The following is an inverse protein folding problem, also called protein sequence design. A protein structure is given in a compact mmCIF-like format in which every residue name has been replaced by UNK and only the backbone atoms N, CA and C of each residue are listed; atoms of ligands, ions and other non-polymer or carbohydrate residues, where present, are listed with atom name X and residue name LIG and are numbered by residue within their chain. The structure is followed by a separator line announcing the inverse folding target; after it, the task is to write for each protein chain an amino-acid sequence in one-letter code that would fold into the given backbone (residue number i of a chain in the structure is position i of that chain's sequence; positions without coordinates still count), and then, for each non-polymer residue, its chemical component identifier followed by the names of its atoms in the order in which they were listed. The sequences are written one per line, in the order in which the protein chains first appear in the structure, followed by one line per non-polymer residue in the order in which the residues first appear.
data_IF_349879817717
#
_entry.id   IF_349879817717
#
_cell.length_a   1.000
_cell.length_b   1.000
_cell.length_c   1.000
_cell.angle_alpha   90.00
_cell.angle_beta   90.00
_cell.angle_gamma   90.00
#
_symmetry.space_group_name_H-M   'P 1'
#
loop_
_entity.id
_entity.type
_entity.pdbx_description
1 polymer ?
#
# COMPACT_ATOMS: atom_id res chain seq x y z
N UNK A 1 15.80 -0.40 26.84
CA UNK A 1 16.20 -1.98 26.35
C UNK A 1 17.40 -1.66 25.24
N UNK A 2 18.64 -2.10 25.93
CA UNK A 2 19.49 -2.11 25.55
C UNK A 2 20.03 -3.23 24.77
N UNK A 3 20.21 -3.06 23.25
CA UNK A 3 21.13 -3.74 21.89
C UNK A 3 22.51 -4.49 23.09
N UNK A 4 21.88 -6.20 22.99
CA UNK A 4 23.02 -6.63 23.58
C UNK A 4 24.77 -6.44 22.27
N UNK A 5 25.53 -5.93 23.28
CA UNK A 5 26.55 -6.06 22.14
C UNK A 5 27.13 -6.97 21.38
N UNK A 6 26.34 -8.15 21.25
CA UNK A 6 26.83 -9.26 20.16
C UNK A 6 25.96 -9.12 18.92
N UNK A 7 24.60 -8.70 19.09
CA UNK A 7 23.48 -7.81 17.69
C UNK A 7 24.16 -6.85 17.33
N UNK A 8 25.46 -5.96 18.07
CA UNK A 8 25.39 -4.36 17.28
C UNK A 8 26.76 -5.46 16.43
N UNK A 9 27.54 -6.40 16.94
CA UNK A 9 28.43 -6.57 16.25
C UNK A 9 28.44 -7.72 15.33
N UNK A 10 27.08 -8.43 15.49
CA UNK A 10 26.48 -9.40 14.33
C UNK A 10 26.50 -8.03 13.28
N UNK A 11 25.63 -6.95 13.68
CA UNK A 11 24.88 -6.15 12.75
C UNK A 11 26.01 -5.27 11.39
N UNK A 12 26.85 -4.88 12.40
CA UNK A 12 28.37 -4.39 11.92
C UNK A 12 29.37 -5.53 11.23
N UNK A 13 29.22 -6.75 11.28
CA UNK A 13 30.23 -7.55 10.66
C UNK A 13 30.00 -7.31 9.47
N UNK A 14 31.16 -7.02 8.21
CA UNK A 14 30.88 -7.02 6.52
C UNK A 14 30.12 -8.24 6.22
N UNK A 15 30.32 -9.40 6.98
CA UNK A 15 29.66 -10.65 6.10
C UNK A 15 27.74 -10.42 6.63
N UNK A 16 27.31 -9.56 7.35
CA UNK A 16 26.13 -9.66 7.57
C UNK A 16 24.90 -8.51 5.78
N UNK A 17 26.29 -7.60 5.24
CA UNK A 17 25.91 -7.25 3.78
C UNK A 17 24.45 -6.73 3.82
N UNK A 18 24.19 -5.79 4.46
CA UNK A 18 23.05 -4.56 4.83
C UNK A 18 22.84 -3.75 3.50
N UNK A 19 24.43 -3.63 3.10
CA UNK A 19 24.35 -2.81 2.13
C UNK A 19 23.67 -4.10 0.33
N UNK A 20 23.20 -5.13 0.78
CA UNK A 20 23.07 -5.91 -0.34
C UNK A 20 21.68 -6.34 -0.29
N UNK A 21 21.19 -5.34 0.21
CA UNK A 21 19.73 -5.61 0.78
C UNK A 21 18.63 -5.32 -0.59
N UNK A 22 17.92 -6.60 -1.20
CA UNK A 22 16.73 -6.90 -2.21
C UNK A 22 15.79 -6.21 -2.18
N UNK A 23 14.94 -4.83 -2.60
CA UNK A 23 14.07 -4.58 -2.48
C UNK A 23 13.30 -3.86 -3.77
N UNK A 24 12.31 -3.61 -3.98
CA UNK A 24 11.46 -2.97 -4.98
C UNK A 24 10.37 -2.20 -3.87
N UNK A 25 9.81 -1.64 -5.26
CA UNK A 25 8.73 -0.43 -4.76
C UNK A 25 7.61 -0.62 -5.61
N UNK A 26 6.28 -0.49 -5.17
CA UNK A 26 5.04 -0.38 -5.41
C UNK A 26 4.44 1.13 -5.03
N UNK A 27 4.47 1.92 -5.88
CA UNK A 27 3.67 3.47 -5.70
C UNK A 27 2.35 3.97 -6.70
N UNK A 28 1.36 3.88 -5.59
CA UNK A 28 0.34 4.36 -6.08
C UNK A 28 -0.33 5.79 -6.47
N UNK A 29 -0.49 6.28 -7.31
CA UNK A 29 -1.01 7.26 -7.71
C UNK A 29 -2.34 7.63 -7.89
N UNK A 30 -3.45 8.60 -7.73
CA UNK A 30 -4.47 8.84 -8.47
C UNK A 30 -4.09 9.99 -9.30
N UNK A 31 -4.68 9.51 -10.89
CA UNK A 31 -4.47 10.54 -11.70
C UNK A 31 -5.72 11.91 -11.31
N UNK A 32 -5.04 13.10 -11.77
CA UNK A 32 -6.25 13.98 -11.52
C UNK A 32 -6.25 15.25 -12.47
N UNK A 33 -7.25 15.87 -13.03
CA UNK A 33 -6.90 16.95 -13.83
C UNK A 33 -6.75 18.30 -13.21
N UNK A 34 -5.72 19.65 -13.95
CA UNK A 34 -5.64 19.98 -13.68
C UNK A 34 -6.47 21.15 -12.29
N UNK A 35 -7.42 21.05 -12.56
CA UNK A 35 -8.59 21.45 -11.06
C UNK A 35 -8.50 21.03 -9.79
N UNK A 36 -7.58 19.72 -9.88
CA UNK A 36 -7.47 18.70 -8.99
C UNK A 36 -8.57 17.97 -8.60
N UNK A 37 -9.53 17.64 -9.52
CA UNK A 37 -10.48 16.89 -9.56
C UNK A 37 -9.84 14.80 -9.75
N UNK A 38 -10.22 14.35 -9.21
CA UNK A 38 -10.21 12.37 -9.66
C UNK A 38 -10.31 12.73 -11.22
N UNK A 39 -9.66 12.26 -12.01
CA UNK A 39 -10.03 11.60 -13.27
C UNK A 39 -10.51 10.76 -13.47
N UNK A 40 -11.70 10.34 -14.60
CA UNK A 40 -12.93 10.05 -14.55
C UNK A 40 -12.54 9.20 -16.30
N UNK A 41 -11.48 9.44 -16.72
CA UNK A 41 -11.15 8.94 -17.80
C UNK A 41 -10.25 7.46 -18.07
N UNK A 42 -10.62 6.88 -19.02
CA UNK A 42 -9.78 5.31 -19.27
C UNK A 42 -8.72 5.35 -18.75
N UNK A 43 -8.06 3.78 -18.18
CA UNK A 43 -6.66 4.32 -18.01
C UNK A 43 -6.01 4.60 -19.85
N UNK A 44 -4.73 5.22 -19.88
CA UNK A 44 -4.03 5.48 -21.02
C UNK A 44 -4.05 4.47 -22.24
N UNK A 45 -3.86 4.72 -22.77
CA UNK A 45 -3.57 3.21 -24.20
C UNK A 45 -2.04 3.75 -24.27
N UNK A 46 -1.23 4.70 -24.01
CA UNK A 46 -0.40 4.73 -24.47
C UNK A 46 0.53 4.89 -23.52
N UNK A 47 0.00 3.94 -22.17
CA UNK A 47 0.87 3.18 -21.24
C UNK A 47 0.79 1.71 -21.63
N UNK A 48 0.06 1.14 -22.54
CA UNK A 48 0.29 -0.02 -22.35
C UNK A 48 -1.09 -0.82 -21.49
N UNK A 49 -1.26 -2.06 -21.50
CA UNK A 49 -2.49 -2.55 -21.16
C UNK A 49 -2.03 -2.76 -19.29
N UNK A 50 -2.78 -2.18 -18.75
CA UNK A 50 -2.73 -2.18 -16.85
C UNK A 50 -3.18 -4.05 -16.68
N UNK A 51 -3.04 -5.01 -17.37
CA UNK A 51 -3.14 -6.32 -17.01
C UNK A 51 -1.82 -6.69 -17.40
N UNK A 52 -1.01 -6.22 -18.24
CA UNK A 52 0.04 -7.38 -18.54
C UNK A 52 1.62 -6.08 -18.79
N UNK A 53 1.35 -5.62 -18.69
CA UNK A 53 2.52 -4.20 -17.97
C UNK A 53 3.43 -4.20 -17.27
N UNK A 54 4.85 -4.61 -17.14
CA UNK A 54 5.28 -5.23 -15.82
C UNK A 54 5.48 -4.34 -14.75
N UNK A 55 5.76 -3.06 -15.57
CA UNK A 55 5.68 -2.08 -14.15
C UNK A 55 4.80 -0.83 -14.33
N UNK A 56 3.90 -0.91 -14.64
CA UNK A 56 2.43 0.16 -14.48
C UNK A 56 1.30 -0.60 -14.99
N UNK A 57 0.29 -0.79 -13.58
CA UNK A 57 -0.81 -1.50 -13.59
C UNK A 57 -1.50 0.16 -13.05
N UNK A 58 -2.74 -0.42 -12.35
CA UNK A 58 -3.92 -0.48 -11.73
C UNK A 58 -4.40 -0.60 -10.36
N UNK A 59 -4.54 0.19 -9.19
CA UNK A 59 -4.78 -0.43 -7.88
C UNK A 59 -6.28 -0.86 -8.34
N UNK A 60 -7.03 0.03 -7.46
CA UNK A 60 -8.60 -0.10 -7.27
C UNK A 60 -9.10 0.27 -8.90
N UNK A 61 -8.93 1.69 -8.98
CA UNK A 61 -9.78 2.49 -9.81
C UNK A 61 -8.50 1.94 -10.59
N UNK A 62 -9.48 2.76 -12.58
CA UNK A 62 -9.13 2.83 -13.24
C UNK A 62 -8.32 3.79 -13.70
N UNK A 63 -8.63 5.00 -12.33
CA UNK A 63 -7.69 6.45 -12.14
C UNK A 63 -6.39 6.19 -11.25
N UNK A 64 -6.33 4.68 -10.45
CA UNK A 64 -5.06 4.91 -9.13
C UNK A 64 -3.95 3.91 -10.36
N UNK A 65 -2.76 4.81 -10.87
CA UNK A 65 -2.06 3.74 -11.25
C UNK A 65 -1.39 3.53 -10.47
N UNK A 66 -0.51 2.46 -10.29
CA UNK A 66 0.48 1.32 -10.03
C UNK A 66 1.41 1.32 -10.47
N UNK A 67 2.83 1.96 -10.14
CA UNK A 67 4.12 2.41 -10.87
C UNK A 67 5.05 1.41 -9.74
N UNK A 68 5.43 0.34 -10.42
CA UNK A 68 5.96 -0.99 -10.02
C UNK A 68 7.66 -1.35 -10.98
N UNK A 69 8.76 -1.09 -9.54
CA UNK A 69 9.95 -1.04 -10.22
C UNK A 69 10.30 -2.67 -10.30
N UNK A 70 11.63 -2.87 -10.65
CA UNK A 70 12.23 -4.50 -10.55
C UNK A 70 13.06 -4.30 -9.04
N UNK A 71 13.52 -5.47 -8.42
CA UNK A 71 14.05 -5.87 -7.69
C UNK A 71 15.88 -4.98 -7.78
N UNK A 72 16.18 -4.70 -6.83
CA UNK A 72 17.38 -3.82 -7.02
C UNK A 72 18.04 -3.81 -5.57
N UNK A 73 19.57 -4.14 -5.24
CA UNK A 73 20.02 -4.30 -4.41
C UNK A 73 20.89 -2.91 -3.57
N UNK A 74 20.90 -1.45 -4.48
CA UNK A 74 20.66 -0.37 -3.81
C UNK A 74 19.53 0.49 -3.70
N UNK A 75 19.20 1.61 -3.08
CA UNK A 75 18.54 2.44 -2.53
C UNK A 75 18.25 2.84 -3.78
N UNK A 76 19.15 3.75 -4.35
CA UNK A 76 19.52 4.54 -5.22
C UNK A 76 19.33 3.94 -6.95
N UNK A 77 18.94 2.68 -7.15
CA UNK A 77 18.91 1.90 -8.28
C UNK A 77 17.45 1.58 -8.54
N UNK A 78 16.55 1.59 -6.66
CA UNK A 78 15.42 1.45 -6.89
C UNK A 78 14.40 2.69 -6.98
N UNK A 79 15.09 4.02 -6.70
CA UNK A 79 14.40 5.13 -6.95
C UNK A 79 14.64 5.97 -8.18
N UNK A 80 15.70 5.55 -8.78
CA UNK A 80 16.56 5.44 -10.33
C UNK A 80 15.11 4.97 -11.18
N UNK A 81 14.73 3.92 -11.05
CA UNK A 81 13.46 2.83 -11.79
C UNK A 81 12.47 3.85 -11.67
N UNK A 82 11.83 3.62 -9.66
CA UNK A 82 10.95 4.40 -10.14
C UNK A 82 10.41 6.23 -11.04
N UNK A 83 11.86 7.17 -10.57
CA UNK A 83 11.78 8.01 -10.85
C UNK A 83 11.44 8.05 -12.33
N UNK A 84 12.37 7.46 -14.08
CA UNK A 84 12.23 6.94 -14.80
C UNK A 84 10.87 6.37 -15.42
N UNK A 85 10.25 5.44 -14.84
CA UNK A 85 8.48 5.13 -14.74
C UNK A 85 7.77 6.09 -14.49
N UNK A 86 7.62 7.25 -13.42
CA UNK A 86 7.12 8.44 -13.65
C UNK A 86 7.31 9.53 -14.43
N UNK A 87 8.41 10.05 -15.34
CA UNK A 87 8.56 10.43 -16.24
C UNK A 87 8.41 9.95 -17.43
N UNK A 88 8.42 8.61 -17.43
CA UNK A 88 7.79 8.11 -19.00
C UNK A 88 5.71 8.61 -18.07
N UNK A 89 5.49 7.75 -17.40
CA UNK A 89 4.12 7.92 -17.48
C UNK A 89 3.48 9.21 -17.21
N UNK A 90 4.06 10.29 -16.79
CA UNK A 90 3.60 11.83 -16.81
C UNK A 90 3.90 11.86 -18.55
N UNK A 91 4.55 12.00 -19.23
CA UNK A 91 4.83 12.28 -20.84
C UNK A 91 3.68 11.78 -21.42
N UNK A 92 2.83 10.56 -20.97
CA UNK A 92 1.66 9.91 -21.48
C UNK A 92 0.45 10.07 -21.23
N UNK A 93 0.51 10.94 -20.13
CA UNK A 93 -1.17 11.32 -19.45
C UNK A 93 -1.81 12.40 -20.05
N UNK A 94 -1.21 13.28 -21.16
CA UNK A 94 -1.84 14.53 -21.83
C UNK A 94 -2.11 15.26 -20.52
N UNK A 95 -3.21 15.69 -20.64
CA UNK A 95 -3.80 16.82 -19.96
C UNK A 95 -3.58 16.40 -17.88
N UNK A 96 -3.51 15.25 -17.80
CA UNK A 96 -4.16 15.03 -16.46
C UNK A 96 -2.62 15.10 -15.54
N UNK A 97 -2.43 14.87 -14.20
CA UNK A 97 -1.28 15.04 -13.51
C UNK A 97 -1.47 13.80 -12.35
N UNK A 98 -0.48 13.26 -12.16
CA UNK A 98 -0.52 12.29 -10.69
C UNK A 98 -0.53 13.03 -9.50
N UNK A 99 -1.47 12.56 -8.81
CA UNK A 99 -1.53 13.17 -7.12
C UNK A 99 -0.70 12.52 -6.20
N UNK A 100 0.02 13.55 -5.36
CA UNK A 100 1.34 13.02 -4.90
C UNK A 100 0.90 12.15 -3.65
N UNK A 101 -0.18 13.12 -3.04
CA UNK A 101 -0.43 12.16 -1.77
C UNK A 101 -1.15 11.09 -1.37
N UNK A 102 -0.85 10.59 -0.03
CA UNK A 102 -1.58 9.31 0.27
C UNK A 102 -3.02 9.45 -0.08
N UNK A 103 -3.77 10.83 0.56
CA UNK A 103 -5.14 10.94 0.75
C UNK A 103 -5.26 11.74 -0.29
N UNK A 104 -6.33 10.88 -0.85
CA UNK A 104 -7.21 11.59 -2.62
C UNK A 104 -7.27 12.64 -2.63
N UNK A 105 -7.28 13.34 -3.90
CA UNK A 105 -7.94 14.54 -4.44
C UNK A 105 -8.76 14.74 -4.31
N UNK A 106 -9.45 16.16 -4.75
CA UNK A 106 -10.99 15.81 -4.78
C UNK A 106 -12.11 14.69 -5.67
N UNK A 107 -12.78 14.48 -4.94
CA UNK A 107 -13.72 13.35 -5.22
C UNK A 107 -15.09 13.68 -5.54
N UNK A 108 -15.81 13.18 -6.68
CA UNK A 108 -16.88 13.64 -6.72
C UNK A 108 -17.92 12.92 -5.73
N UNK A 109 -19.36 13.77 -5.55
CA UNK A 109 -20.30 13.62 -4.46
C UNK A 109 -20.88 12.10 -4.80
N UNK A 110 -20.97 11.26 -5.43
CA UNK A 110 -21.77 9.92 -5.93
C UNK A 110 -20.30 9.24 -6.03
N UNK A 111 -19.84 7.78 -4.97
CA UNK A 111 -18.93 7.13 -4.89
C UNK A 111 -18.89 6.30 -6.22
N UNK A 112 -20.06 5.98 -7.00
CA UNK A 112 -20.06 5.29 -7.85
C UNK A 112 -19.65 6.01 -9.45
N UNK A 113 -19.02 7.22 -8.95
CA UNK A 113 -18.69 7.98 -10.44
C UNK A 113 -17.02 7.57 -10.51
N UNK A 114 -16.55 7.33 -9.32
CA UNK A 114 -15.30 6.03 -9.15
C UNK A 114 -15.05 5.05 -9.98
N UNK A 115 -14.11 5.16 -11.05
CA UNK A 115 -14.01 4.10 -12.39
C UNK A 115 -13.44 2.96 -11.28
N UNK A 116 -13.78 1.71 -11.46
CA UNK A 116 -13.23 0.60 -11.35
C UNK A 116 -12.25 0.27 -12.15
N UNK A 117 -10.95 -0.31 -12.14
CA UNK A 117 -10.03 -0.64 -12.83
C UNK A 117 -10.50 -1.83 -13.88
N UNK A 118 -10.49 -1.48 -15.06
CA UNK A 118 -10.38 -2.34 -15.84
C UNK A 118 -9.85 -3.46 -16.85
N UNK A 119 -9.42 -4.44 -16.80
CA UNK A 119 -8.15 -5.43 -17.53
C UNK A 119 -8.65 -6.07 -18.70
N UNK A 120 -9.29 -5.34 -19.88
CA UNK A 120 -9.78 -6.56 -20.59
C UNK A 120 -10.70 -7.61 -20.33
N UNK A 121 -11.19 -7.84 -21.57
CA UNK A 121 -12.62 -9.39 -21.82
C UNK A 121 -12.07 -10.63 -20.90
N UNK A 122 -10.85 -11.25 -21.05
CA UNK A 122 -10.23 -12.16 -20.58
C UNK A 122 -10.90 -12.32 -18.88
N UNK A 123 -10.60 -14.13 -18.73
CA UNK A 123 -10.77 -14.76 -17.87
C UNK A 123 -9.91 -14.07 -16.43
N UNK A 124 -9.08 -13.96 -16.51
CA UNK A 124 -7.88 -13.00 -15.80
C UNK A 124 -8.55 -11.86 -15.63
N UNK A 125 -8.58 -10.86 -16.70
CA UNK A 125 -9.42 -9.24 -16.90
C UNK A 125 -10.68 -9.26 -16.00
N UNK A 126 -11.69 -10.11 -15.85
CA UNK A 126 -12.73 -10.26 -15.63
C UNK A 126 -12.98 -10.39 -14.02
N UNK A 127 -11.61 -11.41 -13.61
CA UNK A 127 -11.88 -12.06 -12.61
C UNK A 127 -11.08 -10.72 -11.44
N UNK A 128 -10.13 -9.40 -11.67
CA UNK A 128 -9.64 -8.53 -11.64
C UNK A 128 -10.97 -7.78 -11.38
N UNK A 129 -11.63 -7.63 -12.43
CA UNK A 129 -12.57 -6.17 -11.87
C UNK A 129 -13.30 -6.88 -11.49
N UNK A 130 -13.78 -8.00 -11.43
CA UNK A 130 -15.09 -8.46 -10.34
C UNK A 130 -14.27 -8.52 -8.89
N UNK A 131 -12.77 -8.55 -8.74
CA UNK A 131 -12.58 -8.24 -7.38
C UNK A 131 -12.74 -7.29 -6.61
N UNK A 132 -12.42 -6.17 -7.54
CA UNK A 132 -12.45 -4.60 -6.92
C UNK A 132 -14.19 -4.20 -6.99
N UNK A 133 -14.54 -4.84 -7.70
CA UNK A 133 -16.28 -4.54 -7.32
C UNK A 133 -16.71 -5.06 -6.25
N UNK A 134 -16.71 -6.06 -5.54
CA UNK A 134 -16.18 -6.85 -4.83
C UNK A 134 -15.51 -5.82 -3.31
N UNK A 135 -14.59 -5.36 -3.46
CA UNK A 135 -14.21 -4.75 -2.25
C UNK A 135 -14.84 -3.27 -2.36
N UNK A 136 -15.63 -2.53 -3.45
CA UNK A 136 -16.09 -1.29 -3.33
C UNK A 136 -17.32 -1.51 -2.45
N UNK A 137 -17.66 -2.67 -2.88
CA UNK A 137 -19.29 -3.52 -2.64
C UNK A 137 -18.98 -3.33 -0.28
N UNK A 138 -18.07 -3.68 0.02
CA UNK A 138 -17.63 -4.22 0.90
C UNK A 138 -17.36 -3.15 1.97
N UNK A 139 -16.51 -2.29 1.12
CA UNK A 139 -15.91 -1.09 2.13
C UNK A 139 -15.95 0.13 1.25
N UNK A 140 -16.47 0.34 0.38
CA UNK A 140 -17.30 1.67 -0.24
C UNK A 140 -15.86 2.00 -1.48
N UNK A 141 -16.14 2.56 -2.61
CA UNK A 141 -15.16 3.08 -3.21
C UNK A 141 -14.19 4.26 -3.04
N UNK A 142 -14.90 5.10 -1.90
CA UNK A 142 -14.39 6.35 -1.57
C UNK A 142 -12.82 5.58 -0.81
N UNK A 143 -13.19 4.96 0.31
CA UNK A 143 -12.08 4.43 0.91
C UNK A 143 -10.94 3.49 -0.31
N UNK A 144 -10.85 3.26 -1.45
CA UNK A 144 -10.20 2.50 -1.96
C UNK A 144 -9.58 3.60 -2.68
N UNK A 145 -9.62 4.94 -2.66
CA UNK A 145 -8.89 6.39 -3.57
C UNK A 145 -7.59 6.51 -2.22
N UNK A 146 -7.82 5.93 -0.94
CA UNK A 146 -6.37 6.22 -0.61
C UNK A 146 -5.05 5.46 -1.11
N UNK A 147 -3.87 6.11 -1.65
CA UNK A 147 -3.12 5.41 -2.63
C UNK A 147 -1.78 5.08 -1.27
N UNK A 148 -1.33 4.06 -1.56
CA UNK A 148 0.05 3.40 -0.66
C UNK A 148 1.42 3.67 -1.66
N UNK A 149 2.56 3.67 -0.62
CA UNK A 149 3.84 3.30 -1.04
C UNK A 149 4.28 1.59 -0.11
N UNK A 150 4.04 0.95 -1.35
CA UNK A 150 4.76 -0.09 -0.33
C UNK A 150 6.28 -0.48 -0.83
N UNK A 151 7.15 -0.80 0.10
CA UNK A 151 8.36 -0.69 0.23
C UNK A 151 8.83 -2.26 0.77
N UNK A 152 8.83 -3.51 -0.35
CA UNK A 152 8.90 -4.72 -0.34
C UNK A 152 10.80 -4.80 -0.59
N UNK A 153 10.93 -5.58 0.47
CA UNK A 153 12.53 -5.87 0.97
C UNK A 153 12.71 -7.38 1.16
N UNK A 154 13.91 -7.73 1.41
CA UNK A 154 14.60 -9.18 1.59
C UNK A 154 15.97 -9.29 1.65
N UNK A 155 16.57 -9.84 3.06
CA UNK A 155 17.67 -10.07 3.38
C UNK A 155 18.31 -11.28 2.33
N UNK A 156 19.97 -10.55 2.21
CA UNK A 156 20.58 -11.40 1.06
C UNK A 156 20.90 -12.74 2.29
N UNK A 157 21.17 -13.95 0.99
CA UNK A 157 21.90 -15.40 1.94
C UNK A 157 22.65 -15.27 2.67
N UNK A 158 23.95 -14.21 2.98
CA UNK A 158 25.07 -13.89 3.50
C UNK A 158 24.23 -13.55 4.92
N UNK A 159 23.64 -12.91 4.39
CA UNK A 159 23.22 -11.68 6.02
C UNK A 159 22.25 -13.04 6.99
N UNK A 160 21.70 -14.14 6.23
CA UNK A 160 21.14 -15.21 6.66
C UNK A 160 21.97 -16.04 7.79
N UNK A 161 22.97 -16.19 6.90
CA UNK A 161 24.37 -17.20 6.98
C UNK A 161 24.91 -16.63 8.53
N UNK A 162 25.65 -14.92 8.75
CA UNK A 162 26.00 -14.55 9.58
C UNK A 162 24.74 -14.56 10.97
N UNK A 163 23.71 -14.63 10.43
CA UNK A 163 22.47 -14.48 11.84
C UNK A 163 22.48 -16.41 12.39
N UNK A 164 23.20 -17.02 12.21
CA UNK A 164 22.96 -18.73 12.33
C UNK A 164 21.39 -19.41 11.52
N UNK A 165 21.38 -18.42 10.49
CA UNK A 165 20.11 -18.77 10.30
C UNK A 165 19.86 -19.66 8.96
N UNK A 166 20.44 -20.88 8.44
CA UNK A 166 20.57 -21.90 7.58
C UNK A 166 19.68 -22.49 7.10
N UNK A 167 18.70 -23.17 8.02
CA UNK A 167 17.69 -23.96 7.88
C UNK A 167 16.52 -22.92 6.70
N UNK A 168 16.06 -23.82 6.27
CA UNK A 168 14.52 -22.77 6.29
C UNK A 168 13.50 -22.33 6.91
N UNK A 169 13.39 -22.93 7.85
CA UNK A 169 12.57 -23.21 9.20
C UNK A 169 12.77 -22.04 9.88
N UNK A 170 14.32 -21.98 10.13
CA UNK A 170 15.28 -20.86 10.93
C UNK A 170 14.94 -19.77 10.29
N UNK A 171 15.08 -19.55 8.88
CA UNK A 171 15.05 -18.42 8.50
C UNK A 171 13.17 -17.74 8.42
N UNK A 172 12.65 -18.70 8.51
CA UNK A 172 10.98 -18.61 8.50
C UNK A 172 10.91 -17.64 9.65
N UNK A 173 11.35 -18.25 10.73
CA UNK A 173 11.19 -18.23 12.38
C UNK A 173 11.67 -16.74 12.52
N UNK A 174 12.76 -16.39 11.82
CA UNK A 174 13.62 -14.81 11.83
C UNK A 174 12.58 -13.80 11.46
N UNK A 175 11.49 -14.46 10.07
CA UNK A 175 11.04 -13.49 9.77
C UNK A 175 9.08 -12.91 10.14
N UNK A 176 9.30 -13.77 11.42
CA UNK A 176 8.35 -13.98 12.11
C UNK A 176 8.82 -13.12 13.06
N UNK A 177 10.12 -13.35 13.59
CA UNK A 177 10.07 -12.17 14.93
C UNK A 177 10.63 -10.83 13.92
N UNK A 178 10.97 -10.68 13.08
CA UNK A 178 11.16 -9.64 12.46
C UNK A 178 9.81 -8.84 12.29
N UNK A 179 8.58 -9.51 11.50
CA UNK A 179 7.02 -9.00 11.99
C UNK A 179 6.63 -8.36 13.37
N UNK A 180 6.95 -9.53 13.88
CA UNK A 180 6.54 -9.12 15.41
C UNK A 180 7.26 -7.20 15.87
N UNK A 181 8.37 -7.39 15.56
CA UNK A 181 9.29 -6.01 15.65
C UNK A 181 9.14 -5.19 15.07
N UNK A 182 7.96 -5.80 14.16
CA UNK A 182 8.02 -4.04 13.11
C UNK A 182 7.09 -3.71 13.34
N UNK A 183 5.88 -4.75 13.84
CA UNK A 183 4.58 -4.18 14.28
C UNK A 183 4.76 -3.72 16.02
N UNK A 184 5.68 -3.94 16.89
CA UNK A 184 5.74 -3.03 17.72
C UNK A 184 6.41 -1.85 17.89
N UNK A 185 7.43 -1.54 16.93
CA UNK A 185 8.13 0.06 16.39
C UNK A 185 7.49 0.75 15.00
N UNK A 186 6.37 0.09 14.75
CA UNK A 186 5.80 0.70 13.29
C UNK A 186 5.34 2.47 13.92
N UNK A 187 5.08 2.76 15.21
CA UNK A 187 4.61 3.42 15.17
C UNK A 187 5.83 4.84 14.98
N UNK A 188 6.95 4.39 15.35
CA UNK A 188 8.47 5.32 14.61
C UNK A 188 8.53 5.32 13.22
N UNK A 189 7.78 4.66 12.87
CA UNK A 189 7.63 5.10 11.02
C UNK A 189 6.62 5.19 10.52
N UNK A 190 5.46 5.62 11.19
CA UNK A 190 4.74 6.72 11.20
C UNK A 190 4.87 7.98 11.39
N UNK A 191 5.32 7.87 12.74
CA UNK A 191 5.86 9.41 13.32
C UNK A 191 6.80 10.41 12.64
N UNK A 192 7.92 9.25 11.96
CA UNK A 192 8.86 9.87 11.21
C UNK A 192 8.39 10.03 9.68
N UNK A 193 8.24 9.61 8.85
CA UNK A 193 7.67 9.49 7.47
C UNK A 193 6.00 9.91 7.06
N UNK A 194 5.14 9.85 8.23
CA UNK A 194 3.78 10.09 7.88
C UNK A 194 3.86 11.55 7.02
N UNK A 195 3.36 11.31 5.97
CA UNK A 195 2.95 12.65 5.43
C UNK A 195 1.28 12.85 4.41
N UNK A 196 0.49 12.35 5.34
CA UNK A 196 -1.00 12.41 4.73
C UNK A 196 -1.57 13.17 6.29
N UNK A 197 -0.91 14.40 6.67
CA UNK A 197 -1.68 14.97 7.60
C UNK A 197 -3.10 15.54 7.83
N UNK A 198 -3.57 15.79 6.33
CA UNK A 198 -4.75 16.59 5.95
C UNK A 198 -5.58 15.89 4.82
N UNK A 199 -6.92 16.36 4.39
CA UNK A 199 -7.63 15.32 3.52
C UNK A 199 -8.56 16.36 3.07
N UNK A 200 -9.29 16.39 1.87
CA UNK A 200 -10.03 17.15 0.82
C UNK A 200 -11.61 16.66 1.79
N UNK A 201 -12.76 17.81 2.30
CA UNK A 201 -13.83 17.22 2.38
C UNK A 201 -14.62 16.12 1.53
N UNK A 202 -14.52 16.13 0.34
CA UNK A 202 -14.87 15.14 -0.43
C UNK A 202 -14.82 13.86 0.04
N UNK A 203 -13.71 13.40 0.75
CA UNK A 203 -13.36 12.26 1.17
C UNK A 203 -14.42 12.03 2.66
N UNK A 204 -14.79 12.79 3.34
CA UNK A 204 -15.33 12.89 4.86
C UNK A 204 -16.57 12.24 4.36
N UNK A 205 -16.96 11.42 5.14
CA UNK A 205 -18.27 10.53 4.92
C UNK A 205 -19.78 11.27 6.07
N UNK A 206 -19.05 11.21 7.50
CA UNK A 206 -19.38 11.51 8.40
C UNK A 206 -19.20 13.00 9.05
N UNK A 207 -20.41 13.53 9.53
CA UNK A 207 -20.47 15.04 10.60
C UNK A 207 -19.62 14.38 11.56
N UNK A 208 -19.38 13.01 11.89
CA UNK A 208 -19.31 12.85 13.49
C UNK A 208 -17.26 12.78 13.38
N UNK A 209 -17.00 13.68 12.67
CA UNK A 209 -15.18 14.14 12.55
C UNK A 209 -14.72 14.91 13.55
N UNK A 210 -13.39 14.65 13.67
CA UNK A 210 -12.35 15.19 14.88
C UNK A 210 -11.93 16.02 14.05
N UNK A 211 -11.97 16.37 12.81
CA UNK A 211 -10.69 17.22 11.75
C UNK A 211 -11.40 18.34 11.53
N UNK A 212 -10.13 19.59 11.95
CA UNK A 212 -10.20 20.85 12.00
C UNK A 212 -10.36 21.31 10.80
N UNK A 213 -11.29 22.50 10.39
CA UNK A 213 -11.11 22.94 9.08
C UNK A 213 -10.02 23.46 8.95
N UNK A 214 -9.14 24.10 7.63
CA UNK A 214 -7.78 24.10 7.49
C UNK A 214 -8.10 24.94 6.41
N UNK A 215 -9.16 25.76 5.85
CA UNK A 215 -9.47 26.07 4.55
C UNK A 215 -9.29 25.46 3.27
N UNK A 216 -10.01 26.51 2.62
CA UNK A 216 -10.65 26.08 1.08
C UNK A 216 -11.10 24.15 0.82
N UNK A 217 -11.81 23.85 1.50
CA UNK A 217 -12.79 22.33 1.78
C UNK A 217 -11.17 21.35 1.91
N UNK A 218 -10.27 21.37 2.81
CA UNK A 218 -9.23 20.73 3.58
C UNK A 218 -9.40 20.75 4.73
N UNK A 219 -9.55 19.65 5.30
CA UNK A 219 -9.53 19.15 7.09
C UNK A 219 -8.21 18.47 7.34
N UNK A 220 -8.07 18.59 8.71
CA UNK A 220 -6.57 17.85 9.12
C UNK A 220 -7.19 17.81 10.86
N UNK A 221 -5.80 16.94 11.55
CA UNK A 221 -6.02 16.82 12.71
C UNK A 221 -4.56 17.62 13.20
N UNK A 222 -4.43 18.54 13.97
CA UNK A 222 -2.93 19.37 14.76
C UNK A 222 -2.38 18.12 14.96
N UNK A 223 -0.94 17.88 14.88
CA UNK A 223 0.25 16.72 15.23
C UNK A 223 -0.44 15.71 15.08
N UNK A 224 -1.05 15.48 14.03
CA UNK A 224 -1.24 14.01 13.03
C UNK A 224 -0.24 14.57 11.73
N UNK A 225 0.64 12.88 12.07
CA UNK A 225 1.44 12.63 10.68
C UNK A 225 0.82 12.22 9.34
N UNK A 226 -0.19 11.15 9.82
CA UNK A 226 -0.80 10.07 8.60
C UNK A 226 -2.48 10.22 9.18
N UNK A 227 -3.57 10.37 8.54
CA UNK A 227 -4.72 10.14 8.58
C UNK A 227 -4.95 8.74 7.86
N UNK A 228 -4.08 8.63 7.35
CA UNK A 228 -4.04 7.19 6.70
C UNK A 228 -4.56 6.11 7.41
N UNK A 229 -3.48 5.82 8.55
CA UNK A 229 -3.21 5.24 9.31
C UNK A 229 -4.12 5.43 10.77
N UNK A 230 -5.13 6.60 11.04
CA UNK A 230 -6.29 6.96 11.45
C UNK A 230 -7.57 6.55 11.38
N UNK A 231 -8.31 6.27 12.18
CA UNK A 231 -9.79 6.28 12.37
C UNK A 231 -10.68 6.27 10.57
N UNK A 232 -10.32 7.40 10.21
CA UNK A 232 -10.34 7.94 8.52
C UNK A 232 -9.70 7.14 7.59
N UNK A 233 -8.19 6.15 7.63
CA UNK A 233 -7.59 5.06 6.68
C UNK A 233 -8.37 4.20 6.25
N UNK A 234 -7.90 3.28 5.79
CA UNK A 234 -8.53 2.24 5.65
C UNK A 234 -8.50 0.76 6.65
N UNK A 235 -9.69 0.64 6.80
CA UNK A 235 -10.26 -0.20 7.69
C UNK A 235 -11.01 -1.32 7.18
N UNK A 236 -10.92 -2.98 7.95
CA UNK A 236 -11.80 -3.77 7.30
C UNK A 236 -12.27 -4.34 8.80
N UNK A 237 -13.84 -4.07 9.06
CA UNK A 237 -15.04 -4.59 10.14
C UNK A 237 -14.26 -6.17 9.94
N UNK A 238 -14.76 -6.93 8.74
CA UNK A 238 -14.30 -7.84 8.78
C UNK A 238 -12.76 -8.56 9.55
N UNK A 239 -11.71 -8.07 8.69
CA UNK A 239 -11.02 -8.31 9.49
C UNK A 239 -10.05 -7.65 11.60
N UNK A 240 -11.21 -6.66 11.99
CA UNK A 240 -11.47 -6.20 13.28
C UNK A 240 -11.41 -7.56 14.36
N UNK A 241 -12.36 -8.13 13.87
CA UNK A 241 -12.69 -9.75 13.95
C UNK A 241 -11.55 -10.95 14.37
N UNK A 242 -10.67 -10.83 13.13
CA UNK A 242 -9.70 -12.00 13.43
C UNK A 242 -8.97 -11.54 14.27
N UNK A 243 -8.25 -12.75 15.14
CA UNK A 243 -7.20 -12.71 15.67
C UNK A 243 -6.13 -13.77 15.07
N UNK A 244 -4.91 -12.97 14.42
CA UNK A 244 -3.94 -12.92 13.51
C UNK A 244 -2.81 -13.24 14.30
N UNK A 245 -2.98 -14.72 14.66
CA UNK A 245 -1.07 -14.99 15.13
C UNK A 245 -0.07 -14.67 14.38
N UNK A 246 0.93 -14.31 14.63
CA UNK A 246 2.29 -13.96 14.00
C UNK A 246 3.35 -14.84 15.12
N UNK A 247 3.30 -15.66 15.64
CA UNK A 247 3.97 -16.50 16.58
C UNK A 247 4.74 -17.44 15.70
N UNK A 248 4.17 -17.76 14.51
CA UNK A 248 5.02 -19.23 13.70
C UNK A 248 3.83 -18.93 12.01
N UNK A 249 4.78 -19.60 11.46
CA UNK A 249 3.95 -19.78 9.90
C UNK A 249 2.98 -20.89 10.11
N UNK A 250 2.97 -21.50 11.02
CA UNK A 250 1.52 -22.57 11.43
C UNK A 250 0.57 -21.94 12.11
N UNK A 251 0.56 -20.95 13.41
CA UNK A 251 -0.36 -20.23 13.70
C UNK A 251 -0.92 -19.21 12.55
N UNK A 252 0.04 -18.54 11.73
CA UNK A 252 -0.65 -17.35 10.70
C UNK A 252 -1.73 -18.35 10.25
N UNK A 253 -0.84 -19.47 9.49
CA UNK A 253 -1.54 -20.05 8.29
C UNK A 253 -3.25 -20.58 8.66
N UNK A 254 -2.88 -20.68 9.95
CA UNK A 254 -4.34 -21.15 10.76
C UNK A 254 -5.55 -20.30 11.20
N UNK A 255 -4.37 -19.16 10.89
CA UNK A 255 -5.50 -17.98 11.42
C UNK A 255 -6.09 -17.69 10.37
N UNK A 256 -5.28 -17.28 9.04
CA UNK A 256 -5.86 -16.88 7.80
C UNK A 256 -6.97 -17.92 7.18
N UNK A 257 -6.75 -19.11 7.41
CA UNK A 257 -7.25 -20.45 6.85
C UNK A 257 -9.17 -20.12 7.74
N UNK A 258 -8.87 -19.41 8.72
CA UNK A 258 -9.84 -19.81 9.95
C UNK A 258 -10.93 -18.71 9.14
N UNK A 259 -9.90 -17.28 8.97
CA UNK A 259 -10.78 -16.02 8.34
C UNK A 259 -11.10 -16.26 6.87
N UNK A 260 -11.00 -17.42 5.83
CA UNK A 260 -11.28 -17.56 4.63
C UNK A 260 -12.57 -18.54 4.62
N UNK A 261 -12.50 -19.21 6.02
CA UNK A 261 -13.38 -20.31 5.77
C UNK A 261 -14.71 -19.78 6.98
N UNK A 262 -14.57 -18.79 7.83
CA UNK A 262 -15.54 -18.57 8.55
C UNK A 262 -16.55 -17.37 7.75
N UNK A 263 -17.97 -17.63 8.11
CA UNK A 263 -18.50 -16.28 7.32
C UNK A 263 -18.16 -15.40 8.30
N UNK A 264 -18.91 -14.02 7.40
CA UNK A 264 -19.17 -12.87 8.15
C UNK A 264 -20.55 -12.35 7.40
N UNK A 265 -21.12 -12.49 8.81
CA UNK A 265 -22.68 -12.01 8.32
C UNK A 265 -22.90 -10.86 7.35
N UNK A 266 -22.30 -9.86 7.79
CA UNK A 266 -22.38 -8.45 7.11
C UNK A 266 -22.51 -8.45 5.87
N UNK A 267 -21.60 -9.42 4.67
CA UNK A 267 -21.16 -9.41 3.46
C UNK A 267 -21.86 -10.60 3.24
N UNK A 268 -22.77 -11.18 3.80
CA UNK A 268 -23.87 -12.26 3.27
C UNK A 268 -24.81 -11.81 2.00
N UNK A 269 -24.96 -10.19 2.61
CA UNK A 269 -26.08 -9.29 1.53
C UNK A 269 -25.46 -8.83 0.30
N UNK A 270 -23.91 -9.30 -0.10
CA UNK A 270 -23.43 -8.70 -1.34
C UNK A 270 -23.47 -9.96 -2.32
#
# INVERSE_FOLDING_TARGET
MTLSEHILDTLRHPSFCLDQLRRGIEKESLRVTHDGGLALTPHPKSLGSALTHPNITTDFSEAQLELITGIHSTPHACLDQLFRIHQFVQTHLGEELLWPSSMPCRLEPAQEAIPLGRYGTSNIGQAKTVYRRGLGNRYGRVMQTISGIHYNFSLPEQAWQALGKQSKEQRTDAYFDLIRNFRRWSWLLIYLLGSSPVVSRSFIRSEDHQLAYLGEGTYGLPDATSLRMGRLGYQSDAQAGLDVSYNSLEEYSLSIRKGLTQRYPDYQRF
#
